data_IF_480114553716
#
_entry.id   IF_480114553716
#
_cell.length_a   1.000
_cell.length_b   1.000
_cell.length_c   1.000
_cell.angle_alpha   90.00
_cell.angle_beta   90.00
_cell.angle_gamma   90.00
#
_symmetry.space_group_name_H-M   'P 1'
#
loop_
_entity.id
_entity.type
_entity.pdbx_description
1 polymer ?
#
# COMPACT_ATOMS: atom_id res chain seq x y z
N UNK A 1 -16.01 -8.99 -1.05
CA UNK A 1 -15.40 -9.79 -0.03
C UNK A 1 -14.57 -11.09 -0.16
N UNK A 2 -13.58 -10.92 -0.23
CA UNK A 2 -12.85 -11.64 0.01
C UNK A 2 -12.28 -12.93 0.66
N UNK A 3 -12.69 -13.47 1.21
CA UNK A 3 -12.07 -14.34 2.43
C UNK A 3 -10.80 -14.97 2.24
N UNK A 4 -9.57 -14.74 2.45
CA UNK A 4 -8.83 -15.68 2.08
C UNK A 4 -8.45 -16.32 3.23
N UNK A 5 -9.08 -17.39 3.70
CA UNK A 5 -8.04 -18.34 4.82
C UNK A 5 -7.27 -18.63 4.79
N UNK A 6 -6.44 -17.59 5.53
CA UNK A 6 -4.67 -18.33 5.70
C UNK A 6 -4.23 -19.18 6.05
N UNK A 7 -4.16 -20.72 4.94
CA UNK A 7 -3.16 -21.81 5.33
C UNK A 7 -2.05 -21.55 5.91
N UNK A 8 -1.59 -21.33 7.51
CA UNK A 8 -0.10 -21.42 7.65
C UNK A 8 0.50 -22.40 7.44
N UNK A 9 1.23 -22.70 6.65
CA UNK A 9 1.95 -23.40 5.83
C UNK A 9 3.26 -23.59 6.60
N UNK A 10 3.59 -23.70 7.69
CA UNK A 10 4.96 -24.13 8.85
C UNK A 10 5.67 -24.98 8.17
N UNK A 11 7.14 -24.15 7.61
CA UNK A 11 8.05 -24.22 7.42
C UNK A 11 9.29 -24.99 8.01
N UNK A 12 8.85 -26.30 8.13
CA UNK A 12 9.83 -27.25 9.12
C UNK A 12 11.14 -27.22 8.49
N UNK A 13 12.15 -26.36 8.73
CA UNK A 13 13.51 -26.72 8.09
C UNK A 13 14.42 -27.19 9.66
N UNK A 14 14.59 -28.62 9.67
CA UNK A 14 14.93 -29.54 10.42
C UNK A 14 16.77 -29.11 10.22
N UNK A 15 17.53 -28.37 10.65
CA UNK A 15 18.83 -27.93 10.57
C UNK A 15 19.59 -28.52 11.69
N UNK A 16 19.95 -30.01 11.31
CA UNK A 16 20.77 -30.75 12.77
C UNK A 16 22.10 -30.34 12.42
N UNK A 17 22.58 -28.99 13.67
CA UNK A 17 23.56 -29.21 14.62
C UNK A 17 23.82 -27.79 15.72
N UNK A 18 23.72 -28.89 16.55
CA UNK A 18 24.25 -28.35 17.81
C UNK A 18 23.60 -26.75 18.53
N UNK A 19 22.34 -26.40 18.27
CA UNK A 19 21.53 -24.74 18.68
C UNK A 19 20.14 -25.07 18.64
N UNK A 20 19.50 -24.50 20.15
CA UNK A 20 18.60 -24.14 20.40
C UNK A 20 17.32 -24.23 19.20
N UNK A 21 16.35 -24.82 18.97
CA UNK A 21 15.61 -24.75 17.82
C UNK A 21 14.40 -23.37 19.09
N UNK A 22 14.85 -22.16 18.50
CA UNK A 22 13.85 -20.45 18.43
C UNK A 22 12.79 -20.76 17.23
N UNK A 23 11.33 -21.39 17.59
CA UNK A 23 10.42 -21.45 17.17
C UNK A 23 9.55 -19.57 17.11
N UNK A 24 10.84 -19.14 15.66
CA UNK A 24 10.41 -17.65 15.71
C UNK A 24 8.56 -17.33 15.24
N UNK A 25 7.84 -17.39 15.40
CA UNK A 25 6.50 -17.03 15.23
C UNK A 25 6.46 -16.12 13.49
N UNK A 26 5.85 -16.26 12.82
CA UNK A 26 5.96 -15.77 11.60
C UNK A 26 5.57 -13.95 11.85
N UNK A 27 6.52 -13.21 11.27
CA UNK A 27 6.51 -11.89 11.21
C UNK A 27 4.89 -11.17 10.77
N UNK A 28 3.89 -11.35 11.39
CA UNK A 28 3.19 -10.43 11.04
C UNK A 28 3.08 -9.31 10.07
N UNK A 29 3.41 -8.99 9.44
CA UNK A 29 3.68 -7.99 8.11
C UNK A 29 2.22 -7.51 7.80
N UNK A 30 1.60 -6.48 8.22
CA UNK A 30 0.61 -5.70 8.45
C UNK A 30 0.76 -4.96 7.26
N UNK A 31 -0.10 -5.08 6.00
CA UNK A 31 0.88 -4.18 4.71
C UNK A 31 -0.54 -3.19 5.29
N UNK A 32 -0.04 -1.96 5.10
CA UNK A 32 -0.66 -0.44 5.35
C UNK A 32 -0.94 -0.08 3.87
N UNK A 33 -2.54 0.23 3.81
CA UNK A 33 -3.00 0.20 2.63
C UNK A 33 -2.96 2.30 2.66
N UNK A 34 -1.85 2.92 2.12
CA UNK A 34 -2.07 4.12 1.92
C UNK A 34 -3.18 4.60 1.01
N UNK A 35 -3.74 5.47 1.09
CA UNK A 35 -4.70 6.11 0.47
C UNK A 35 -4.12 7.98 -0.02
N UNK A 36 -4.65 8.03 -0.75
CA UNK A 36 -4.21 9.21 -1.99
C UNK A 36 -5.78 10.09 -2.36
N UNK A 37 -4.97 11.39 -2.74
CA UNK A 37 -6.35 12.00 -3.05
C UNK A 37 -6.09 11.74 -4.66
N UNK A 38 -6.57 11.96 -5.88
CA UNK A 38 -6.78 12.13 -7.15
C UNK A 38 -7.64 13.30 -7.80
N UNK A 39 -7.56 14.12 -8.63
CA UNK A 39 -8.34 14.26 -9.38
C UNK A 39 -8.63 14.17 -10.86
N UNK A 40 -9.58 13.12 -11.20
CA UNK A 40 -9.51 12.43 -12.57
C UNK A 40 -9.88 13.34 -13.91
N UNK A 41 -10.45 14.63 -13.51
CA UNK A 41 -10.55 15.45 -14.39
C UNK A 41 -9.37 16.55 -14.52
N UNK A 42 -8.73 16.45 -13.45
CA UNK A 42 -7.16 17.71 -13.63
C UNK A 42 -6.08 17.06 -14.26
N UNK A 43 -5.80 15.57 -14.55
CA UNK A 43 -4.71 14.81 -14.87
C UNK A 43 -4.60 13.46 -14.43
N UNK A 44 -3.63 13.26 -14.22
CA UNK A 44 -3.24 11.46 -13.98
C UNK A 44 -2.06 11.94 -12.90
N UNK A 45 -2.18 12.87 -12.05
CA UNK A 45 -1.51 12.21 -10.66
C UNK A 45 -2.00 11.95 -9.42
N UNK A 46 -1.74 11.57 -8.41
CA UNK A 46 -1.91 11.24 -7.26
C UNK A 46 -1.19 11.93 -6.12
N UNK A 47 -1.95 12.42 -5.09
CA UNK A 47 -1.28 13.33 -3.97
C UNK A 47 -2.26 12.78 -2.89
N UNK A 48 -0.55 12.84 -1.86
CA UNK A 48 -0.97 12.35 -0.25
C UNK A 48 -2.28 13.65 0.64
N UNK A 49 -1.77 14.87 0.24
CA UNK A 49 -2.95 15.79 0.59
C UNK A 49 -3.48 16.14 -0.26
N UNK A 50 -5.02 16.44 0.60
CA UNK A 50 -5.96 17.20 -0.21
C UNK A 50 -6.30 18.73 -0.44
N UNK A 51 -4.94 19.20 0.13
CA UNK A 51 -4.23 20.74 -0.06
C UNK A 51 -3.41 20.85 -0.79
N UNK A 52 -2.69 19.72 -1.76
CA UNK A 52 -1.77 19.76 -2.54
C UNK A 52 -1.84 21.11 -3.58
N UNK A 53 -0.72 21.97 -3.99
CA UNK A 53 -0.92 22.64 -5.49
C UNK A 53 -1.82 22.64 -6.07
N UNK A 54 -1.41 21.02 -6.52
CA UNK A 54 -2.17 20.37 -7.91
C UNK A 54 -3.21 19.85 -7.74
N UNK A 55 -3.96 20.37 -6.62
CA UNK A 55 -5.18 19.85 -6.45
C UNK A 55 -6.25 21.49 -5.95
N UNK A 56 -5.59 22.56 -5.85
CA UNK A 56 -6.40 23.79 -5.86
C UNK A 56 -7.17 23.98 -6.41
N UNK A 57 -6.88 24.03 -7.77
CA UNK A 57 -7.93 24.44 -9.05
C UNK A 57 -8.86 22.91 -9.49
N UNK A 58 -8.70 21.66 -8.89
CA UNK A 58 -9.38 20.79 -9.16
C UNK A 58 -10.56 20.92 -8.61
N UNK A 59 -12.02 20.56 -9.42
CA UNK A 59 -13.26 20.39 -9.21
C UNK A 59 -13.71 19.27 -8.55
N UNK A 60 -13.26 18.33 -9.11
CA UNK A 60 -13.71 16.58 -8.24
C UNK A 60 -12.19 16.15 -8.03
N UNK A 61 -12.42 15.96 -6.44
CA UNK A 61 -11.08 15.00 -5.52
C UNK A 61 -11.76 14.00 -5.08
N UNK A 62 -11.03 12.82 -5.23
CA UNK A 62 -11.47 11.73 -5.24
C UNK A 62 -10.34 10.77 -4.65
N UNK A 63 -10.51 10.39 -2.98
CA UNK A 63 -10.12 9.19 -2.25
C UNK A 63 -9.75 7.86 -2.92
N UNK A 64 -8.71 7.35 -3.57
CA UNK A 64 -8.35 6.32 -3.54
C UNK A 64 -6.92 5.30 -2.80
N UNK A 65 -6.96 3.95 -2.89
CA UNK A 65 -5.74 3.40 -2.41
C UNK A 65 -4.31 3.77 -3.60
N UNK A 66 -3.26 4.18 -2.66
CA UNK A 66 -2.08 4.30 -3.53
C UNK A 66 -1.86 3.30 -5.07
N UNK A 67 -2.07 2.01 -4.54
CA UNK A 67 -2.49 0.70 -5.04
C UNK A 67 -3.29 0.81 -6.29
N UNK A 68 -4.49 1.19 -6.37
CA UNK A 68 -5.01 1.72 -7.27
C UNK A 68 -4.60 2.81 -8.28
N UNK A 69 -4.39 4.04 -7.61
CA UNK A 69 -3.85 4.88 -8.17
C UNK A 69 -2.34 4.53 -8.94
N UNK A 70 -1.60 3.92 -8.81
CA UNK A 70 -0.42 3.04 -9.35
C UNK A 70 -0.63 2.32 -10.73
N UNK A 71 -1.80 1.43 -10.25
CA UNK A 71 -2.36 0.60 -11.36
C UNK A 71 -2.96 1.17 -12.57
N UNK A 72 -3.68 2.41 -12.28
CA UNK A 72 -4.55 3.01 -13.05
C UNK A 72 -3.26 4.58 -13.60
N UNK A 73 -2.13 3.68 -13.96
CA UNK A 73 -0.53 4.91 -13.72
C UNK A 73 -1.09 6.38 -13.75
N UNK A 74 -1.45 6.32 -12.94
CA UNK A 74 -1.39 7.59 -12.11
C UNK A 74 0.07 8.69 -11.39
N UNK A 75 0.42 9.02 -11.40
CA UNK A 75 2.21 9.69 -11.03
C UNK A 75 2.42 10.40 -9.92
N UNK A 76 3.16 10.35 -9.08
CA UNK A 76 3.30 11.54 -8.08
C UNK A 76 3.35 12.71 -8.41
N UNK A 77 2.28 14.01 -7.49
CA UNK A 77 2.74 15.19 -7.62
C UNK A 77 3.80 15.50 -7.37
N UNK A 78 4.52 16.66 -8.29
CA UNK A 78 6.05 16.89 -7.76
C UNK A 78 5.81 18.19 -6.53
N UNK A 79 4.63 18.25 -6.54
CA UNK A 79 4.23 19.48 -5.69
C UNK A 79 3.88 19.19 -3.92
N UNK A 80 4.15 17.59 -3.96
CA UNK A 80 3.80 17.16 -2.81
C UNK A 80 4.92 18.47 -1.45
N UNK A 81 4.63 18.35 -0.43
CA UNK A 81 5.49 18.86 0.83
C UNK A 81 4.92 17.94 2.18
#
# INVERSE_FOLDING_TARGET
MGKIKTAAIIIAATFTFGGAIVVQPPLQTSAKTTYVWIAPRHGKKYHYSKSCRGLNNAGKKVHVTLHWAKAHHYKLCGWEK
#
